data_IF_342420259835
#
_entry.id   IF_342420259835
#
_cell.length_a   1.000
_cell.length_b   1.000
_cell.length_c   1.000
_cell.angle_alpha   90.00
_cell.angle_beta   90.00
_cell.angle_gamma   90.00
#
_symmetry.space_group_name_H-M   'P 1'
#
loop_
_entity.id
_entity.type
_entity.pdbx_description
1 polymer ?
#
# COMPACT_ATOMS: atom_id res chain seq x y z
N UNK A 1 -53.14 17.88 -25.16
CA UNK A 1 -53.23 16.59 -25.88
C UNK A 1 -51.84 15.58 -26.06
N UNK A 2 -51.58 15.04 -24.69
CA UNK A 2 -51.77 13.36 -25.01
C UNK A 2 -50.90 13.16 -26.29
N UNK A 3 -50.07 12.70 -26.32
CA UNK A 3 -49.14 11.48 -25.45
C UNK A 3 -47.57 11.00 -26.20
N UNK A 4 -46.75 10.77 -25.74
CA UNK A 4 -46.42 9.28 -24.50
C UNK A 4 -45.60 8.18 -26.01
N UNK A 5 -44.57 7.87 -26.25
CA UNK A 5 -43.22 7.77 -25.30
C UNK A 5 -42.41 6.27 -26.30
N UNK A 6 -41.00 5.98 -25.94
CA UNK A 6 -40.42 5.22 -24.94
C UNK A 6 -39.25 5.74 -24.80
N UNK A 7 -38.56 6.17 -23.85
CA UNK A 7 -36.87 6.13 -23.49
C UNK A 7 -36.89 4.46 -22.87
N UNK A 8 -35.41 3.74 -23.10
CA UNK A 8 -34.86 2.98 -22.66
C UNK A 8 -33.62 1.97 -22.57
N UNK A 9 -32.53 2.45 -21.89
CA UNK A 9 -32.16 2.48 -20.79
C UNK A 9 -30.74 2.45 -20.59
N UNK A 10 -30.05 3.38 -19.87
CA UNK A 10 -28.30 3.39 -19.61
C UNK A 10 -26.93 3.63 -20.33
N UNK A 11 -26.98 4.81 -20.69
CA UNK A 11 -25.86 5.28 -20.87
C UNK A 11 -26.61 6.99 -20.27
N UNK A 12 -25.51 7.58 -19.63
CA UNK A 12 -25.29 8.60 -18.83
C UNK A 12 -26.06 8.74 -17.15
N UNK A 13 -24.95 8.05 -16.11
CA UNK A 13 -24.81 8.94 -15.04
C UNK A 13 -23.46 7.89 -14.78
N UNK A 14 -22.65 8.56 -14.59
CA UNK A 14 -21.67 9.26 -13.67
C UNK A 14 -20.54 9.94 -14.10
N UNK A 15 -20.76 11.18 -13.98
CA UNK A 15 -19.24 12.23 -13.76
C UNK A 15 -18.38 11.67 -12.77
N UNK A 16 -17.10 11.53 -13.19
CA UNK A 16 -16.30 11.22 -12.62
C UNK A 16 -15.56 12.71 -11.85
N UNK A 17 -16.31 13.06 -10.94
CA UNK A 17 -15.91 13.74 -9.80
C UNK A 17 -14.45 14.15 -8.94
N UNK A 18 -13.85 15.08 -9.23
CA UNK A 18 -12.48 14.39 -8.86
C UNK A 18 -12.60 15.10 -7.10
N UNK A 19 -14.01 15.48 -6.45
CA UNK A 19 -14.14 15.75 -5.62
C UNK A 19 -14.80 14.81 -4.65
N UNK A 20 -14.74 13.01 -5.48
CA UNK A 20 -15.21 12.03 -5.34
C UNK A 20 -13.51 11.31 -4.36
N UNK A 21 -12.71 11.65 -5.33
CA UNK A 21 -11.09 10.64 -5.24
C UNK A 21 -10.38 11.69 -3.63
N UNK A 22 -10.77 12.71 -3.57
CA UNK A 22 -9.98 13.23 -2.39
C UNK A 22 -10.54 13.06 -1.14
N UNK A 23 -12.40 12.99 -1.35
CA UNK A 23 -12.66 12.79 -0.32
C UNK A 23 -12.67 11.27 0.10
N UNK A 24 -12.80 10.35 -0.56
CA UNK A 24 -11.89 8.83 -0.29
C UNK A 24 -10.38 8.77 0.32
N UNK A 25 -9.60 9.95 -0.47
CA UNK A 25 -8.28 10.10 0.19
C UNK A 25 -8.91 10.89 1.79
N UNK A 26 -8.83 11.82 2.01
CA UNK A 26 -8.87 12.57 3.25
C UNK A 26 -9.66 11.88 3.91
N UNK A 27 -10.54 11.01 4.12
CA UNK A 27 -11.56 9.98 4.94
C UNK A 27 -10.60 9.16 5.18
N UNK A 28 -9.76 8.51 3.94
CA UNK A 28 -8.93 7.09 4.50
C UNK A 28 -8.13 7.29 5.53
N UNK A 29 -7.34 8.66 5.34
CA UNK A 29 -6.24 8.95 6.15
C UNK A 29 -6.76 9.39 7.52
N UNK A 30 -7.93 9.70 7.35
CA UNK A 30 -8.36 10.49 8.95
C UNK A 30 -8.58 9.24 9.74
N UNK A 31 -9.65 8.77 9.19
CA UNK A 31 -9.75 6.95 9.81
C UNK A 31 -8.60 6.41 10.52
N UNK A 32 -8.02 6.21 9.34
CA UNK A 32 -6.18 5.64 9.95
C UNK A 32 -5.41 6.25 10.77
N UNK A 33 -5.46 7.76 10.73
CA UNK A 33 -4.60 8.80 11.50
C UNK A 33 -5.22 8.07 13.21
N UNK A 34 -6.49 7.76 13.28
CA UNK A 34 -7.38 7.75 14.32
C UNK A 34 -7.09 6.01 14.74
N UNK A 35 -7.16 5.53 13.72
CA UNK A 35 -6.58 4.02 14.21
C UNK A 35 -5.44 3.51 14.72
N UNK A 36 -4.34 4.49 14.31
CA UNK A 36 -3.51 4.93 14.88
C UNK A 36 -3.06 5.02 16.55
N UNK A 37 -3.73 5.51 16.57
CA UNK A 37 -3.92 6.49 18.05
C UNK A 37 -4.50 5.54 19.00
N UNK A 38 -5.97 4.37 18.76
CA UNK A 38 -6.72 3.54 19.37
C UNK A 38 -7.04 2.68 18.41
N UNK A 39 -6.56 1.53 18.31
CA UNK A 39 -7.17 0.76 17.20
C UNK A 39 -8.31 0.23 17.84
N UNK A 40 -9.36 0.11 17.32
CA UNK A 40 -10.75 -0.76 17.85
C UNK A 40 -10.77 -2.22 17.41
N UNK A 41 -10.76 -2.62 18.69
CA UNK A 41 -10.61 -4.24 19.18
C UNK A 41 -11.82 -4.71 18.76
N UNK A 42 -13.07 -4.17 18.23
CA UNK A 42 -14.01 -5.26 17.92
C UNK A 42 -14.23 -5.42 16.39
N UNK A 43 -13.13 -5.51 15.93
CA UNK A 43 -13.34 -5.67 14.47
C UNK A 43 -12.73 -7.26 13.50
N UNK A 44 -12.69 -8.44 14.80
CA UNK A 44 -12.72 -9.40 13.94
C UNK A 44 -11.44 -10.01 13.39
N UNK A 45 -10.19 -9.27 13.60
CA UNK A 45 -9.43 -9.39 12.58
C UNK A 45 -9.27 -8.52 11.44
N UNK A 46 -9.99 -7.41 10.83
CA UNK A 46 -10.08 -7.16 9.87
C UNK A 46 -8.53 -5.70 10.27
N UNK A 47 -8.07 -5.32 9.35
CA UNK A 47 -6.84 -4.74 9.31
C UNK A 47 -7.37 -3.14 9.53
N UNK A 48 -6.56 -1.60 10.02
CA UNK A 48 -6.89 -0.86 9.94
C UNK A 48 -7.66 0.42 8.38
N UNK A 49 -6.31 0.00 7.76
CA UNK A 49 -6.55 0.37 6.63
C UNK A 49 -7.57 -0.68 5.47
N UNK A 50 -7.90 -1.53 5.59
CA UNK A 50 -9.54 -2.28 5.05
C UNK A 50 -10.26 -1.72 5.65
N UNK A 51 -10.65 -1.36 7.07
CA UNK A 51 -11.73 -0.92 7.87
C UNK A 51 -12.12 0.93 7.15
N UNK A 52 -10.72 1.05 7.19
CA UNK A 52 -10.66 3.01 6.79
C UNK A 52 -10.92 3.19 5.34
N UNK A 53 -10.59 2.28 4.67
CA UNK A 53 -10.93 2.14 2.93
C UNK A 53 -12.25 1.96 2.64
N UNK A 54 -12.81 0.97 3.44
CA UNK A 54 -14.31 0.54 3.63
C UNK A 54 -15.57 1.97 3.94
N UNK A 55 -15.17 2.47 5.12
CA UNK A 55 -15.42 3.49 5.66
C UNK A 55 -15.71 4.81 4.74
N UNK A 56 -14.38 5.05 3.83
CA UNK A 56 -13.97 5.89 3.28
C UNK A 56 -15.27 5.97 1.92
N UNK A 57 -15.65 4.52 1.53
CA UNK A 57 -16.39 4.20 0.25
C UNK A 57 -18.01 4.43 0.70
N UNK A 58 -17.96 4.22 2.10
CA UNK A 58 -19.22 4.60 3.05
C UNK A 58 -19.85 5.89 2.53
N UNK A 59 -18.86 6.73 3.46
CA UNK A 59 -18.91 8.00 3.57
C UNK A 59 -18.97 9.29 2.84
N UNK A 60 -18.35 8.63 1.75
CA UNK A 60 -18.02 9.50 0.21
C UNK A 60 -19.08 9.31 -0.41
N UNK A 61 -19.62 7.74 -0.66
CA UNK A 61 -20.75 7.22 -1.67
C UNK A 61 -22.08 7.90 -1.22
N UNK A 62 -22.28 8.11 0.42
CA UNK A 62 -23.89 9.09 0.60
C UNK A 62 -23.74 9.80 0.41
N UNK A 63 -22.44 11.04 -0.01
CA UNK A 63 -22.31 12.86 0.00
C UNK A 63 -23.10 13.18 -1.79
N UNK A 64 -23.59 12.08 -2.44
CA UNK A 64 -24.19 12.64 -3.74
C UNK A 64 -25.72 12.61 -3.68
N UNK A 65 -26.24 12.32 -3.18
CA UNK A 65 -27.79 12.45 -2.88
C UNK A 65 -28.14 13.30 -1.33
N UNK A 66 -27.78 14.35 -1.73
CA UNK A 66 -28.32 16.05 -0.68
C UNK A 66 -28.29 16.86 -1.10
N UNK A 67 -28.66 17.60 -2.76
CA UNK A 67 -29.11 18.92 -2.73
C UNK A 67 -30.19 19.65 -1.98
N UNK A 68 -29.87 20.02 -1.24
CA UNK A 68 -31.27 20.75 -0.41
C UNK A 68 -30.80 21.98 0.73
N UNK A 69 -30.65 23.51 0.37
CA UNK A 69 -29.68 24.24 0.72
C UNK A 69 -30.51 24.44 2.16
N UNK A 70 -29.44 25.05 3.31
CA UNK A 70 -29.91 25.71 4.24
C UNK A 70 -28.62 26.00 5.51
N UNK A 71 -28.35 27.03 5.54
CA UNK A 71 -27.09 27.67 6.58
C UNK A 71 -27.78 27.39 8.11
N UNK A 72 -26.88 27.39 9.47
CA UNK A 72 -26.10 28.21 10.69
C UNK A 72 -26.08 26.76 11.53
N UNK A 73 -24.90 26.81 12.15
CA UNK A 73 -24.00 26.90 13.45
C UNK A 73 -24.70 25.80 14.33
N UNK A 74 -23.72 25.66 15.60
CA UNK A 74 -23.49 23.97 15.54
C UNK A 74 -24.22 23.74 17.43
N UNK A 75 -24.34 22.81 17.68
CA UNK A 75 -24.48 22.41 18.78
C UNK A 75 -24.38 20.83 19.19
N UNK A 76 -23.64 20.10 19.68
CA UNK A 76 -23.63 19.17 20.84
C UNK A 76 -24.74 17.66 21.06
N UNK A 77 -23.69 16.75 21.09
CA UNK A 77 -23.42 15.54 22.07
C UNK A 77 -24.86 14.81 22.28
N UNK A 78 -24.56 13.41 21.82
CA UNK A 78 -25.52 12.47 21.87
C UNK A 78 -27.19 12.43 21.50
N UNK A 79 -27.08 11.14 20.77
CA UNK A 79 -28.52 10.31 20.73
C UNK A 79 -27.88 9.36 20.02
N UNK A 80 -28.34 8.14 19.94
CA UNK A 80 -28.87 6.73 19.77
C UNK A 80 -29.05 6.34 18.39
N UNK A 81 -28.88 5.29 18.53
CA UNK A 81 -28.76 4.01 17.71
C UNK A 81 -30.48 3.94 17.19
N UNK A 82 -31.21 4.00 16.32
CA UNK A 82 -32.05 3.71 15.50
C UNK A 82 -31.66 2.52 14.10
N UNK A 83 -32.49 1.47 14.58
CA UNK A 83 -32.05 0.40 13.34
C UNK A 83 -33.31 1.16 12.56
N UNK A 84 -33.26 0.95 10.89
CA UNK A 84 -34.45 0.80 10.02
C UNK A 84 -34.13 -0.54 9.36
N UNK A 85 -35.65 -0.94 9.23
CA UNK A 85 -35.76 -1.98 8.69
C UNK A 85 -36.08 -1.56 7.44
N UNK A 86 -35.61 -2.64 6.36
CA UNK A 86 -36.58 -2.87 4.83
C UNK A 86 -36.60 -1.44 4.26
N UNK A 87 -36.28 -1.70 3.20
CA UNK A 87 -36.72 -1.21 1.49
C UNK A 87 -35.79 -1.15 0.41
N UNK A 88 -36.14 -1.54 -0.85
CA UNK A 88 -36.03 -2.50 -1.52
C UNK A 88 -34.40 -2.65 -2.32
N UNK A 89 -34.09 -3.65 -2.67
CA UNK A 89 -32.78 -4.03 -3.72
C UNK A 89 -33.31 -4.49 -4.95
N UNK A 90 -33.40 -2.89 -5.96
CA UNK A 90 -33.29 -3.09 -7.25
C UNK A 90 -32.41 -4.57 -7.95
N UNK A 91 -33.20 -5.65 -8.02
CA UNK A 91 -32.26 -6.46 -8.55
C UNK A 91 -31.96 -6.38 -10.34
N UNK A 92 -30.77 -5.62 -10.33
CA UNK A 92 -29.96 -6.24 -11.20
C UNK A 92 -29.40 -7.56 -11.37
N UNK A 93 -29.65 -8.99 -12.04
CA UNK A 93 -29.45 -10.01 -12.13
C UNK A 93 -27.72 -9.99 -12.27
N UNK A 94 -27.17 -10.32 -11.14
CA UNK A 94 -25.88 -11.56 -11.95
C UNK A 94 -25.76 -12.03 -10.22
N UNK A 95 -26.99 -12.52 -9.75
CA UNK A 95 -26.44 -13.65 -8.23
C UNK A 95 -26.06 -14.81 -9.02
N UNK A 96 -24.59 -14.96 -9.29
CA UNK A 96 -23.67 -15.95 -9.41
C UNK A 96 -23.51 -16.02 -7.49
N UNK A 97 -24.13 -16.85 -7.22
CA UNK A 97 -23.64 -17.38 -5.46
C UNK A 97 -22.48 -16.97 -5.35
N UNK A 98 -22.01 -16.50 -4.40
CA UNK A 98 -20.87 -16.31 -4.22
C UNK A 98 -20.37 -17.64 -3.89
N UNK A 99 -19.16 -18.05 -4.26
CA UNK A 99 -19.14 -19.47 -4.61
C UNK A 99 -17.89 -19.35 -2.95
N UNK A 100 -17.91 -20.34 -2.01
CA UNK A 100 -17.81 -20.39 -0.48
C UNK A 100 -16.17 -20.17 -0.64
N UNK A 101 -15.34 -20.24 -2.23
CA UNK A 101 -14.06 -19.65 -2.13
C UNK A 101 -13.61 -18.44 -2.48
N UNK A 102 -14.53 -17.75 -2.72
CA UNK A 102 -14.37 -16.07 -2.74
C UNK A 102 -15.08 -15.37 -1.48
N UNK A 103 -15.23 -15.86 -0.34
CA UNK A 103 -15.99 -15.21 0.64
C UNK A 103 -15.04 -14.02 1.24
N UNK A 104 -13.44 -13.99 1.08
CA UNK A 104 -12.82 -12.83 1.53
C UNK A 104 -12.26 -12.40 0.17
N UNK A 105 -12.78 -12.48 -0.69
CA UNK A 105 -12.09 -11.92 -2.17
C UNK A 105 -12.45 -10.45 -2.25
N UNK A 106 -11.81 -9.84 -2.76
CA UNK A 106 -11.79 -8.16 -2.95
C UNK A 106 -12.12 -8.40 -4.46
N UNK A 107 -13.15 -7.44 -5.25
CA UNK A 107 -13.61 -7.61 -6.48
C UNK A 107 -13.09 -6.05 -7.11
N UNK A 108 -12.17 -6.28 -8.22
CA UNK A 108 -12.03 -4.69 -8.87
C UNK A 108 -13.08 -4.43 -10.19
N UNK A 109 -14.09 -3.82 -10.34
CA UNK A 109 -14.39 -3.41 -11.81
C UNK A 109 -13.64 -3.13 -13.44
N UNK A 110 -13.41 -4.06 -14.00
CA UNK A 110 -13.32 -3.91 -15.67
C UNK A 110 -13.99 -3.79 -16.38
N UNK A 111 -13.67 -3.29 -17.43
CA UNK A 111 -14.87 -3.14 -18.72
C UNK A 111 -15.72 -4.05 -19.09
N UNK A 112 -14.84 -5.36 -18.87
CA UNK A 112 -15.94 -6.69 -19.27
C UNK A 112 -15.40 -7.74 -18.45
N UNK A 113 -15.32 -6.75 -17.12
CA UNK A 113 -15.79 -8.21 -16.03
C UNK A 113 -14.82 -7.71 -14.83
N UNK A 114 -14.93 -8.13 -13.55
CA UNK A 114 -14.11 -8.61 -12.61
C UNK A 114 -12.45 -9.00 -12.68
N UNK A 115 -11.51 -8.59 -12.00
CA UNK A 115 -10.15 -8.66 -11.54
C UNK A 115 -10.82 -9.02 -9.95
N UNK A 116 -10.60 -10.06 -8.95
CA UNK A 116 -10.98 -11.18 -8.06
C UNK A 116 -9.79 -11.40 -7.31
N UNK A 117 -9.08 -11.12 -6.31
CA UNK A 117 -8.68 -11.21 -5.13
C UNK A 117 -8.79 -11.37 -4.20
N UNK A 118 -8.28 -12.94 -3.88
CA UNK A 118 -8.07 -13.51 -2.43
C UNK A 118 -7.00 -13.66 -1.60
N UNK A 119 -6.94 -13.03 -0.35
CA UNK A 119 -6.21 -13.38 0.49
C UNK A 119 -6.13 -14.87 0.38
N UNK A 120 -7.12 -15.53 0.41
CA UNK A 120 -7.19 -17.20 0.80
C UNK A 120 -8.13 -17.22 1.97
N UNK A 121 -7.81 -18.48 2.87
CA UNK A 121 -8.67 -18.84 3.99
C UNK A 121 -8.17 -17.74 5.32
N UNK A 122 -8.88 -17.34 6.38
CA UNK A 122 -8.05 -17.17 7.24
C UNK A 122 -7.21 -18.37 8.19
N UNK A 123 -6.47 -18.71 9.03
CA UNK A 123 -5.64 -19.34 9.72
C UNK A 123 -6.49 -20.45 10.56
N UNK A 124 -6.88 -21.18 10.62
CA UNK A 124 -7.73 -22.28 11.07
C UNK A 124 -9.00 -22.93 10.23
N UNK A 125 -9.41 -22.03 9.32
CA UNK A 125 -10.96 -21.87 8.65
C UNK A 125 -10.43 -23.31 7.48
N UNK A 126 -11.70 -24.29 7.50
CA UNK A 126 -12.10 -24.80 6.36
C UNK A 126 -13.39 -24.51 5.58
N UNK A 127 -12.88 -24.77 4.11
CA UNK A 127 -11.61 -25.41 3.81
C UNK A 127 -10.76 -24.34 3.84
N UNK A 128 -9.07 -25.21 3.55
CA UNK A 128 -8.38 -23.99 3.26
C UNK A 128 -7.68 -23.82 1.91
N UNK A 129 -8.36 -22.41 1.55
CA UNK A 129 -8.36 -21.64 0.58
C UNK A 129 -7.48 -20.62 0.16
N UNK A 130 -6.28 -21.10 -0.93
CA UNK A 130 -4.58 -20.54 -1.10
C UNK A 130 -5.48 -19.14 -1.47
N UNK A 131 -4.51 -18.20 -1.17
CA UNK A 131 -4.13 -16.84 -2.04
C UNK A 131 -4.36 -17.09 -3.59
N UNK A 132 -5.27 -16.19 -4.32
CA UNK A 132 -5.51 -16.22 -5.57
C UNK A 132 -5.49 -14.99 -6.24
N UNK A 133 -5.48 -14.89 -7.84
CA UNK A 133 -5.85 -13.86 -8.55
C UNK A 133 -7.04 -14.14 -9.62
N UNK A 134 -7.91 -13.77 -10.03
CA UNK A 134 -8.46 -14.39 -11.23
C UNK A 134 -8.79 -13.18 -11.85
N UNK A 135 -9.14 -13.31 -13.43
CA UNK A 135 -10.25 -12.30 -13.62
C UNK A 135 -11.77 -13.38 -14.45
N UNK A 136 -12.42 -12.64 -13.66
CA UNK A 136 -13.66 -13.38 -13.59
C UNK A 136 -13.55 -14.74 -13.23
N UNK A 137 -13.97 -15.59 -13.96
CA UNK A 137 -13.95 -16.88 -13.35
C UNK A 137 -12.53 -17.58 -13.44
N UNK A 138 -12.21 -16.90 -14.27
CA UNK A 138 -10.93 -17.54 -14.83
C UNK A 138 -9.27 -17.30 -13.63
N UNK A 139 -8.63 -18.49 -13.26
CA UNK A 139 -7.65 -18.23 -12.27
C UNK A 139 -6.48 -17.27 -13.42
N UNK A 140 -5.94 -16.52 -12.97
CA UNK A 140 -4.62 -15.64 -13.08
C UNK A 140 -3.39 -16.39 -12.68
N UNK A 141 -3.45 -16.58 -10.93
CA UNK A 141 -2.51 -17.33 -10.60
C UNK A 141 -3.01 -17.49 -9.08
N UNK A 142 -2.28 -18.32 -8.33
CA UNK A 142 -2.73 -19.27 -6.89
C UNK A 142 -1.03 -19.06 -6.17
N UNK A 143 -1.38 -18.67 -5.24
CA UNK A 143 -0.14 -18.72 -4.54
C UNK A 143 0.03 -19.56 -3.40
N UNK A 144 1.00 -20.42 -3.22
CA UNK A 144 1.80 -20.93 -2.21
C UNK A 144 2.49 -20.16 -1.38
N UNK A 145 2.20 -20.53 0.11
CA UNK A 145 3.05 -20.19 1.42
C UNK A 145 3.29 -18.57 1.83
N UNK A 146 2.62 -17.65 1.06
CA UNK A 146 2.70 -16.46 1.01
C UNK A 146 1.39 -15.24 1.39
N UNK A 147 1.75 -14.51 2.06
CA UNK A 147 0.65 -13.46 2.35
C UNK A 147 0.55 -12.58 1.17
N UNK A 148 -0.85 -12.54 0.05
CA UNK A 148 -1.33 -11.54 -0.70
C UNK A 148 -1.65 -10.35 -0.31
N UNK A 149 -1.08 -9.44 -0.68
CA UNK A 149 -1.45 -7.74 -0.23
C UNK A 149 -1.93 -7.50 -1.07
N UNK A 150 -2.77 -5.91 -1.62
CA UNK A 150 -3.13 -5.18 -2.77
C UNK A 150 -2.29 -4.07 -2.23
N UNK A 151 -1.72 -3.83 -3.42
CA UNK A 151 -0.82 -2.39 -2.61
C UNK A 151 -2.07 -1.19 -4.16
N UNK A 152 -2.29 -1.85 -4.97
CA UNK A 152 -3.46 -0.36 -5.29
C UNK A 152 -4.10 -1.22 -6.98
N UNK A 153 -5.01 -0.17 -7.33
CA UNK A 153 -5.96 -0.19 -8.42
C UNK A 153 -6.08 0.78 -9.19
N UNK A 154 -5.18 0.44 -10.34
CA UNK A 154 -5.44 1.88 -11.34
C UNK A 154 -5.69 1.26 -13.08
N UNK A 155 -5.94 2.61 -13.66
CA UNK A 155 -6.14 3.08 -14.69
C UNK A 155 -4.88 3.40 -15.94
N UNK A 156 -4.32 2.84 -16.41
CA UNK A 156 -3.33 2.95 -17.24
C UNK A 156 -3.43 2.90 -18.97
N UNK A 157 -4.45 3.73 -19.24
CA UNK A 157 -4.81 3.76 -20.53
C UNK A 157 -6.08 2.66 -20.58
N UNK A 158 -5.80 1.93 -21.69
CA UNK A 158 -6.81 0.75 -22.05
C UNK A 158 -6.98 -0.08 -20.93
N UNK A 159 -5.63 -0.10 -20.30
CA UNK A 159 -5.55 -1.00 -19.11
C UNK A 159 -5.98 -0.77 -17.65
N UNK A 160 -6.36 -1.37 -17.12
CA UNK A 160 -7.34 -2.55 -15.57
C UNK A 160 -5.90 -2.65 -15.20
N UNK A 161 -5.38 -1.98 -13.49
CA UNK A 161 -3.85 -2.51 -13.50
C UNK A 161 -4.44 -2.59 -11.72
N UNK A 162 -4.40 -4.33 -11.30
CA UNK A 162 -3.83 -4.52 -10.58
C UNK A 162 -2.59 -4.50 -9.99
N UNK A 163 -1.78 -3.68 -8.31
CA UNK A 163 -0.80 -3.90 -7.89
C UNK A 163 -0.76 -4.50 -6.82
N UNK A 164 -0.18 -5.56 -6.87
CA UNK A 164 -0.27 -6.57 -5.26
C UNK A 164 1.41 -6.83 -4.80
N UNK A 165 1.36 -7.37 -3.43
CA UNK A 165 2.63 -7.51 -3.30
C UNK A 165 2.59 -8.78 -2.56
N UNK A 166 3.51 -9.66 -2.58
CA UNK A 166 3.47 -11.49 -1.58
C UNK A 166 4.97 -11.09 -0.76
N UNK A 167 4.44 -11.85 0.14
CA UNK A 167 5.14 -11.93 1.25
C UNK A 167 5.35 -13.20 2.29
N UNK A 168 6.58 -14.17 1.59
CA UNK A 168 6.31 -15.60 2.35
C UNK A 168 6.31 -15.88 4.17
N UNK A 169 6.31 -14.59 4.79
CA UNK A 169 6.32 -14.06 6.39
C UNK A 169 7.72 -14.48 6.79
N UNK A 170 7.84 -14.19 7.75
CA UNK A 170 8.79 -14.82 8.73
C UNK A 170 9.98 -13.21 9.20
N UNK A 171 11.21 -13.44 9.99
CA UNK A 171 11.59 -12.20 10.10
C UNK A 171 12.83 -12.14 9.00
N UNK A 172 12.48 -10.94 8.99
CA UNK A 172 13.69 -10.37 7.35
C UNK A 172 13.23 -10.77 5.96
N UNK A 173 11.83 -11.35 6.03
CA UNK A 173 11.43 -11.20 4.35
C UNK A 173 10.93 -10.10 3.74
N UNK A 174 11.36 -9.93 2.51
CA UNK A 174 11.10 -8.52 1.63
C UNK A 174 9.73 -8.69 0.97
N UNK A 175 8.83 -7.68 1.17
CA UNK A 175 7.40 -7.70 0.47
C UNK A 175 8.24 -8.29 -1.47
N UNK A 176 7.39 -8.95 -2.19
CA UNK A 176 7.89 -8.86 -3.78
C UNK A 176 6.31 -8.17 -4.61
N UNK A 177 6.60 -7.49 -5.00
CA UNK A 177 5.40 -6.30 -5.39
C UNK A 177 5.51 -7.41 -7.06
N UNK A 178 4.23 -7.18 -8.08
CA UNK A 178 3.66 -7.61 -9.06
C UNK A 178 2.53 -6.67 -9.45
N UNK A 179 2.50 -7.29 -10.95
CA UNK A 179 0.89 -6.74 -11.40
C UNK A 179 0.27 -7.80 -12.20
N UNK A 180 -1.08 -7.23 -12.38
CA UNK A 180 -2.26 -7.59 -12.88
C UNK A 180 -2.41 -7.27 -14.02
N UNK A 181 -2.23 -6.70 -15.13
CA UNK A 181 -2.96 -5.45 -16.24
C UNK A 181 -4.41 -6.40 -17.18
N UNK A 182 -5.29 -5.72 -16.87
CA UNK A 182 -6.05 -6.26 -17.84
C UNK A 182 -7.14 -5.38 -19.03
N UNK A 183 -6.68 -5.85 -20.22
CA UNK A 183 -7.28 -4.57 -21.52
C UNK A 183 -8.72 -4.63 -21.81
N UNK A 184 -9.46 -3.93 -22.19
CA UNK A 184 -10.89 -3.75 -22.60
C UNK A 184 -10.83 -4.58 -23.80
N UNK A 185 -10.34 -5.36 -24.29
CA UNK A 185 -10.85 -6.68 -24.90
C UNK A 185 -10.67 -8.13 -23.57
N UNK A 186 -10.28 -7.94 -22.43
CA UNK A 186 -10.38 -8.85 -21.66
C UNK A 186 -8.71 -9.69 -21.64
N UNK A 187 -7.40 -8.76 -22.44
CA UNK A 187 -6.68 -9.64 -22.14
C UNK A 187 -5.05 -9.27 -21.31
N UNK A 188 -4.97 -10.42 -20.64
CA UNK A 188 -4.50 -10.64 -19.31
C UNK A 188 -2.97 -10.20 -19.82
N UNK A 189 -2.19 -9.27 -19.09
CA UNK A 189 -1.04 -8.91 -18.82
C UNK A 189 -0.47 -8.89 -17.76
N UNK A 190 0.61 -9.89 -17.26
CA UNK A 190 1.12 -10.16 -16.09
C UNK A 190 2.69 -9.89 -15.81
N UNK A 191 3.18 -8.89 -15.19
CA UNK A 191 4.67 -9.13 -14.64
C UNK A 191 4.84 -8.87 -13.27
N UNK A 192 6.14 -9.27 -12.62
CA UNK A 192 6.83 -9.38 -11.58
C UNK A 192 7.99 -7.63 -11.63
N UNK A 193 7.42 -7.15 -10.93
CA UNK A 193 8.50 -6.03 -10.70
C UNK A 193 9.83 -6.19 -9.95
N UNK A 194 11.13 -5.67 -10.55
CA UNK A 194 12.13 -5.82 -10.28
C UNK A 194 12.40 -5.36 -8.61
N UNK A 195 13.11 -6.55 -7.76
CA UNK A 195 13.15 -5.82 -6.43
C UNK A 195 14.54 -4.49 -6.64
N UNK A 196 14.17 -4.13 -6.04
CA UNK A 196 14.96 -2.87 -5.72
C UNK A 196 14.85 -2.60 -3.74
N UNK A 197 15.48 -2.19 -3.29
CA UNK A 197 15.26 -2.61 -1.92
C UNK A 197 14.77 -2.04 -1.17
N UNK A 198 13.30 -2.05 -0.48
CA UNK A 198 12.69 -1.67 0.65
C UNK A 198 11.68 -0.57 0.14
N UNK A 199 11.94 -0.54 -1.19
CA UNK A 199 11.07 0.95 -1.68
C UNK A 199 10.00 0.27 -2.72
N UNK A 200 8.89 0.88 -2.53
CA UNK A 200 7.88 0.74 -3.81
C UNK A 200 7.24 1.93 -3.54
N UNK A 201 7.17 3.21 -4.84
CA UNK A 201 6.43 3.55 -4.86
C UNK A 201 5.80 3.84 -6.34
N UNK A 202 4.94 4.14 -6.94
CA UNK A 202 4.26 4.28 -7.95
C UNK A 202 3.41 5.85 -8.13
N UNK A 203 3.27 6.49 -9.70
CA UNK A 203 2.74 7.03 -10.23
C UNK A 203 1.90 6.84 -11.39
N UNK A 204 0.72 7.43 -11.11
CA UNK A 204 0.18 7.19 -12.56
C UNK A 204 0.19 8.68 -12.97
N UNK A 205 0.38 8.79 -14.29
CA UNK A 205 0.70 9.88 -14.85
C UNK A 205 0.79 9.55 -16.42
N UNK A 206 0.08 10.91 -17.62
CA UNK A 206 0.40 10.34 -19.06
C UNK A 206 -0.36 9.13 -19.81
N UNK A 207 -1.09 8.10 -18.85
CA UNK A 207 -1.56 6.98 -19.55
C UNK A 207 -1.05 5.82 -19.00
N UNK A 208 0.25 5.99 -18.43
CA UNK A 208 1.31 5.32 -17.59
C UNK A 208 1.48 5.01 -16.55
N UNK A 209 2.02 3.90 -15.72
CA UNK A 209 2.52 3.62 -14.35
C UNK A 209 3.97 3.78 -14.31
N UNK A 210 4.76 4.62 -13.68
CA UNK A 210 6.02 4.89 -13.38
C UNK A 210 6.34 4.66 -11.89
N UNK A 211 6.88 3.39 -11.97
CA UNK A 211 7.24 2.86 -10.59
C UNK A 211 8.83 3.49 -10.28
N UNK A 212 9.10 3.84 -8.88
CA UNK A 212 10.75 3.73 -8.08
C UNK A 212 10.39 2.33 -7.44
N UNK A 213 11.31 1.95 -7.45
CA UNK A 213 11.70 0.64 -6.79
C UNK A 213 13.03 0.73 -5.90
N UNK A 214 13.70 1.47 -5.69
CA UNK A 214 14.72 1.57 -4.76
C UNK A 214 16.08 1.48 -5.50
N UNK A 215 16.93 0.90 -4.80
CA UNK A 215 18.41 0.69 -5.51
C UNK A 215 18.92 -0.64 -5.09
N UNK A 216 20.06 -1.38 -6.38
CA UNK A 216 20.26 -2.75 -6.25
C UNK A 216 21.44 -2.90 -6.62
N UNK A 217 22.54 -2.76 -5.71
CA UNK A 217 23.65 -3.07 -6.60
C UNK A 217 24.32 -1.90 -6.97
N UNK A 218 23.79 -0.80 -6.33
CA UNK A 218 24.39 0.58 -6.63
C UNK A 218 23.62 1.25 -7.85
N UNK A 219 22.37 0.38 -8.49
CA UNK A 219 21.65 1.26 -9.35
C UNK A 219 20.02 1.17 -9.31
N UNK A 220 19.52 2.28 -8.94
CA UNK A 220 18.39 3.01 -9.16
C UNK A 220 18.04 2.10 -10.23
N UNK A 221 16.85 1.58 -9.41
CA UNK A 221 15.68 0.79 -10.38
C UNK A 221 14.08 1.37 -10.71
N UNK A 222 13.67 1.81 -11.40
CA UNK A 222 13.23 2.07 -12.25
C UNK A 222 12.22 1.49 -13.07
N UNK A 223 11.25 1.57 -13.04
CA UNK A 223 9.85 0.58 -13.97
C UNK A 223 9.03 1.22 -14.79
N UNK A 224 8.67 1.18 -15.85
CA UNK A 224 7.40 1.81 -16.33
C UNK A 224 6.19 0.87 -17.31
N UNK A 225 5.24 1.01 -16.60
CA UNK A 225 3.81 -0.06 -17.75
C UNK A 225 3.47 1.27 -18.57
N UNK A 226 3.52 0.45 -19.67
CA UNK A 226 2.81 1.03 -21.25
C UNK A 226 2.58 0.64 -21.86
N UNK A 227 0.85 0.70 -22.22
CA UNK A 227 0.18 -0.29 -23.37
C UNK A 227 0.67 -1.76 -23.13
N UNK A 228 0.57 -2.39 -22.49
CA UNK A 228 0.60 -3.33 -22.01
C UNK A 228 1.99 -4.01 -21.83
N UNK A 229 3.52 -3.39 -21.65
CA UNK A 229 4.73 -3.53 -21.65
C UNK A 229 5.32 -3.14 -20.52
N UNK A 230 6.01 -3.57 -19.73
CA UNK A 230 6.82 -3.36 -18.22
C UNK A 230 8.59 -3.10 -19.35
N UNK A 231 8.76 -1.89 -18.60
CA UNK A 231 10.22 -1.44 -19.07
C UNK A 231 10.99 -1.25 -18.50
N UNK A 232 12.29 -1.66 -17.60
CA UNK A 232 12.57 -1.66 -16.83
C UNK A 232 14.12 -0.71 -17.12
N UNK A 233 14.34 0.15 -16.23
CA UNK A 233 15.81 1.08 -16.32
C UNK A 233 16.48 0.70 -14.92
N UNK A 234 17.80 0.13 -15.29
CA UNK A 234 18.46 0.10 -14.13
C UNK A 234 19.76 1.55 -13.98
N UNK A 235 19.74 2.63 -13.15
CA UNK A 235 20.32 3.73 -13.81
C UNK A 235 21.84 3.81 -12.52
N UNK A 236 23.27 3.33 -12.57
CA UNK A 236 24.08 3.79 -11.57
C UNK A 236 23.99 5.09 -10.71
N UNK A 237 24.32 5.22 -9.70
CA UNK A 237 23.52 6.16 -8.63
C UNK A 237 24.41 6.91 -8.84
N UNK A 238 24.67 8.63 -8.53
CA UNK A 238 25.28 9.18 -8.74
C UNK A 238 26.43 9.47 -6.94
N UNK A 239 27.83 9.00 -7.17
CA UNK A 239 28.30 9.08 -5.34
C UNK A 239 28.33 10.55 -5.65
N UNK A 240 27.73 10.55 -4.11
CA UNK A 240 27.27 11.99 -3.31
C UNK A 240 27.11 11.40 -2.36
N UNK A 241 25.97 12.39 -1.58
CA UNK A 241 25.44 12.14 -0.22
C UNK A 241 24.25 11.57 -0.15
N UNK A 242 24.18 10.02 0.93
CA UNK A 242 23.21 9.47 1.42
C UNK A 242 21.87 10.71 1.31
N UNK A 243 20.70 10.20 0.84
CA UNK A 243 19.19 10.56 0.46
C UNK A 243 18.65 10.97 1.86
N UNK A 244 18.16 12.12 2.34
CA UNK A 244 17.70 12.86 3.27
C UNK A 244 16.79 12.15 4.39
N UNK A 245 15.80 11.52 3.64
CA UNK A 245 15.58 10.10 4.32
C UNK A 245 15.99 8.94 4.87
N UNK A 246 16.73 8.23 3.88
CA UNK A 246 17.83 7.47 4.34
C UNK A 246 18.61 7.52 5.88
N UNK A 247 19.27 8.99 5.82
CA UNK A 247 20.04 9.58 6.67
C UNK A 247 19.44 9.73 8.31
N UNK A 248 18.04 10.16 8.06
CA UNK A 248 16.78 10.84 9.06
C UNK A 248 16.29 9.56 9.37
N UNK A 249 15.88 8.51 8.58
CA UNK A 249 15.90 6.68 8.88
C UNK A 249 16.83 6.85 10.25
N UNK A 250 17.97 6.35 9.41
CA UNK A 250 19.04 5.92 10.43
C UNK A 250 19.06 6.77 11.66
N UNK A 251 19.57 8.14 11.79
CA UNK A 251 19.86 8.70 12.68
C UNK A 251 18.77 8.60 13.71
N UNK A 252 17.15 8.87 13.59
CA UNK A 252 16.01 8.95 14.55
C UNK A 252 15.61 7.51 14.82
N UNK A 253 16.01 6.60 13.74
CA UNK A 253 15.39 5.35 14.04
C UNK A 253 16.20 4.16 14.71
N UNK A 254 17.88 4.56 14.53
CA UNK A 254 18.48 3.72 14.61
C UNK A 254 19.45 3.69 15.71
N UNK A 255 19.72 5.46 15.90
CA UNK A 255 20.56 5.55 16.85
C UNK A 255 20.12 5.70 18.58
N UNK A 256 18.69 5.61 18.38
CA UNK A 256 18.45 5.51 19.83
C UNK A 256 18.92 4.23 20.64
N UNK A 257 18.93 3.03 19.46
CA UNK A 257 19.07 1.83 19.90
C UNK A 257 20.52 1.28 20.29
N UNK A 258 21.12 2.27 19.31
CA UNK A 258 22.55 2.37 19.65
C UNK A 258 23.33 3.48 20.88
N UNK A 259 22.44 3.76 21.42
CA UNK A 259 22.65 4.99 22.88
C UNK A 259 21.72 4.14 23.88
N UNK A 260 21.15 2.78 23.58
CA UNK A 260 20.80 2.84 24.99
C UNK A 260 21.24 2.22 25.86
N UNK A 261 20.71 2.50 27.59
CA UNK A 261 21.24 2.13 28.65
C UNK A 261 21.42 1.03 29.17
N UNK A 262 20.90 -0.13 28.68
CA UNK A 262 20.96 -1.42 28.28
C UNK A 262 22.20 -1.93 28.01
N UNK A 263 22.92 -1.76 27.00
CA UNK A 263 23.73 -2.25 26.24
C UNK A 263 24.55 -2.33 27.03
N UNK A 264 25.37 -3.44 26.97
CA UNK A 264 26.53 -4.38 28.08
C UNK A 264 27.84 -3.99 27.40
N UNK A 265 27.72 -3.98 25.60
CA UNK A 265 28.67 -4.41 24.75
C UNK A 265 28.82 -2.85 23.90
N UNK A 266 29.75 -2.01 23.31
CA UNK A 266 29.94 -1.01 22.68
C UNK A 266 30.59 -1.11 21.53
N UNK A 267 30.43 -3.23 21.14
CA UNK A 267 31.23 -3.14 19.62
C UNK A 267 30.20 -3.45 19.20
N UNK A 268 29.85 -2.97 17.60
CA UNK A 268 29.02 -2.67 16.95
C UNK A 268 27.68 -3.74 16.78
N UNK A 269 28.56 -5.17 16.31
CA UNK A 269 28.31 -6.11 15.57
C UNK A 269 27.67 -7.21 17.03
N UNK A 270 28.41 -6.64 18.21
CA UNK A 270 27.89 -7.21 19.66
C UNK A 270 26.39 -7.03 20.32
N UNK A 271 26.43 -5.23 19.56
CA UNK A 271 25.23 -4.51 20.36
C UNK A 271 23.69 -5.29 19.88
N UNK A 272 22.60 -4.90 21.16
CA UNK A 272 21.47 -5.52 21.18
C UNK A 272 21.25 -4.48 19.88
N UNK A 273 20.98 -4.82 18.72
CA UNK A 273 20.38 -3.75 17.60
C UNK A 273 18.86 -4.52 17.06
N UNK A 274 17.75 -4.29 17.06
CA UNK A 274 16.07 -5.02 16.96
C UNK A 274 16.60 -5.52 15.08
N UNK A 275 16.33 -6.41 14.83
CA UNK A 275 16.37 -6.97 13.49
C UNK A 275 15.59 -6.14 12.50
N UNK A 276 14.59 -5.35 13.26
CA UNK A 276 13.75 -4.42 12.16
C UNK A 276 14.86 -3.09 12.24
N UNK A 277 15.81 -2.68 13.35
CA UNK A 277 16.70 -1.84 12.79
C UNK A 277 17.54 -2.05 11.82
N UNK A 278 18.17 -3.34 12.05
CA UNK A 278 19.41 -3.61 11.81
C UNK A 278 19.28 -4.33 9.94
N UNK A 279 17.78 -4.68 9.37
CA UNK A 279 17.73 -4.40 8.40
C UNK A 279 17.95 -3.81 7.04
N UNK A 280 17.22 -2.47 7.49
CA UNK A 280 17.69 -1.16 6.76
C UNK A 280 19.63 -0.80 6.60
N UNK A 281 19.64 -0.87 7.62
CA UNK A 281 21.30 -0.80 7.79
C UNK A 281 22.13 -1.66 6.86
N UNK A 282 21.71 -3.32 6.60
CA UNK A 282 22.39 -4.04 5.76
C UNK A 282 21.79 -3.39 4.57
N UNK A 283 21.05 -3.73 4.22
CA UNK A 283 20.21 -2.99 2.71
C UNK A 283 20.94 -1.86 2.20
N UNK A 284 21.22 -0.74 2.78
CA UNK A 284 21.82 0.72 2.76
C UNK A 284 23.32 0.02 2.41
N UNK A 285 23.75 -0.52 3.81
CA UNK A 285 25.61 -1.33 3.58
C UNK A 285 25.81 -2.01 1.75
N UNK A 286 24.64 -2.91 1.49
CA UNK A 286 24.60 -3.59 0.08
C UNK A 286 24.79 -2.70 -0.94
N UNK A 287 23.39 -1.73 -0.74
CA UNK A 287 22.86 -1.00 -2.19
C UNK A 287 23.35 -0.10 -2.00
N UNK A 288 23.89 0.75 -1.53
CA UNK A 288 23.96 2.02 -1.34
C UNK A 288 25.24 2.76 -1.47
N UNK A 289 26.27 2.42 -2.39
CA UNK A 289 27.56 3.20 -2.20
C UNK A 289 27.76 4.66 -1.84
N UNK A 290 26.54 5.54 -1.63
CA UNK A 290 26.53 6.69 -0.11
C UNK A 290 26.68 6.55 0.94
N UNK A 291 25.98 5.05 1.25
CA UNK A 291 25.97 4.60 3.16
C UNK A 291 27.48 4.46 3.49
N UNK A 292 27.69 5.40 4.57
CA UNK A 292 29.52 5.08 5.09
C UNK A 292 29.10 4.22 6.22
N UNK A 293 29.23 2.60 5.91
CA UNK A 293 28.94 1.70 6.90
C UNK A 293 29.77 1.86 8.11
N UNK A 294 31.28 1.88 7.72
CA UNK A 294 32.35 2.19 8.86
C UNK A 294 32.32 3.46 9.95
N UNK A 295 31.83 4.79 8.90
CA UNK A 295 31.40 6.12 9.76
C UNK A 295 29.89 5.96 10.86
N UNK A 296 29.04 5.26 9.86
CA UNK A 296 27.82 4.57 11.06
C UNK A 296 28.40 3.95 12.14
N UNK A 297 28.93 2.73 12.11
CA UNK A 297 29.53 1.81 12.69
C UNK A 297 30.06 2.46 13.81
N UNK A 298 31.09 3.33 13.73
CA UNK A 298 32.44 4.38 14.75
C UNK A 298 31.59 4.88 15.32
N UNK A 299 29.94 5.90 14.61
CA UNK A 299 28.82 6.75 15.46
C UNK A 299 28.28 5.85 16.53
N UNK A 300 28.00 5.19 16.31
CA UNK A 300 26.74 3.88 17.09
C UNK A 300 27.78 3.43 18.33
N UNK A 301 28.88 2.90 18.12
CA UNK A 301 29.54 2.61 19.20
C UNK A 301 30.07 3.54 20.24
N UNK A 302 30.48 4.87 19.95
CA UNK A 302 30.22 6.18 20.68
C UNK A 302 29.06 6.37 20.89
N UNK A 303 28.14 6.42 20.26
CA UNK A 303 26.57 6.57 20.89
C UNK A 303 26.50 5.70 22.09
N UNK A 304 26.76 4.52 22.08
CA UNK A 304 27.00 3.77 23.46
C UNK A 304 27.78 3.75 24.12
N UNK A 305 28.98 4.52 24.02
CA UNK A 305 29.35 4.99 25.10
C UNK A 305 29.35 5.70 26.07
N UNK A 306 28.89 6.81 25.29
CA UNK A 306 28.55 8.01 25.82
C UNK A 306 27.25 8.29 26.31
N UNK A 307 25.67 6.71 25.86
CA UNK A 307 24.28 6.88 26.08
C UNK A 307 23.76 8.01 25.70
N UNK A 308 24.42 7.86 24.32
CA UNK A 308 23.83 9.86 23.98
C UNK A 308 23.94 9.67 22.27
N UNK A 309 22.69 10.20 21.49
CA UNK A 309 23.17 10.00 20.33
C UNK A 309 23.73 11.40 19.95
N UNK A 310 25.08 11.29 18.97
CA UNK A 310 25.72 12.52 18.43
C UNK A 310 24.57 13.70 18.16
N UNK A 311 25.40 14.39 18.31
CA UNK A 311 24.79 16.05 17.56
C UNK A 311 24.39 15.77 16.07
N UNK A 312 23.17 16.19 15.33
CA UNK A 312 22.86 15.73 14.12
C UNK A 312 23.59 16.08 12.73
N UNK A 313 24.17 17.61 13.49
CA UNK A 313 25.14 18.10 12.11
C UNK A 313 26.43 17.11 11.74
N UNK A 314 26.77 16.60 13.51
CA UNK A 314 28.20 16.17 12.86
C UNK A 314 27.81 15.11 12.45
N UNK A 315 26.74 14.02 12.73
CA UNK A 315 26.52 12.83 12.25
C UNK A 315 26.03 12.85 10.72
N UNK A 316 25.24 13.75 10.40
CA UNK A 316 25.59 14.11 8.91
C UNK A 316 26.26 14.16 8.31
N UNK A 317 27.27 14.73 8.56
CA UNK A 317 28.66 15.34 7.85
C UNK A 317 29.42 13.95 8.06
N UNK A 318 29.50 13.03 8.82
CA UNK A 318 30.13 11.47 8.88
C UNK A 318 30.11 10.73 8.66
N UNK A 319 28.80 10.81 8.19
CA UNK A 319 27.62 9.28 7.82
C UNK A 319 27.09 9.48 6.42
N UNK A 320 26.43 10.66 6.09
CA UNK A 320 25.85 10.93 5.06
C UNK A 320 25.95 11.91 4.13
N UNK A 321 27.12 12.42 4.14
CA UNK A 321 27.67 13.41 3.30
C UNK A 321 28.75 13.08 2.55
N UNK A 322 29.40 13.66 1.17
CA UNK A 322 30.35 13.12 0.49
C UNK A 322 31.20 14.00 1.43
N UNK A 323 32.84 13.40 1.06
CA UNK A 323 33.62 14.04 1.56
C UNK A 323 34.40 15.08 0.73
#
# INVERSE_FOLDING_TARGET
>A
MKSIAVFAVLAAALSPCPVQADCLRDRGLACYATEQKKPDTTRGGISASEFCAASAVIECGQSSSSAGGGRVMPSDINSERKRFDHLPTARSADTSATKAEDIHASRFAVKDGWIISSPGSRYGEKPEIKPYIKYNNSLIEEFDDVFLSIDGFVSAGRYAVLLYSTNPGGSGTVDSHSLVAVDDNGKIYRADLPAGHEHFEYRVANRKIDFELGINDGKQIRAVFDDGRLSVTKTPIQKGNLGDDDCNMIYNGIMDECARPDQTTCIYDDMTISMARQRPINSLAYDNPNFKHESFKSACEQACKVKRKPALAGFRKAVCQAR
#
